data_IF_896782265743
#
_entry.id   IF_896782265743
#
_cell.length_a   1.000
_cell.length_b   1.000
_cell.length_c   1.000
_cell.angle_alpha   90.00
_cell.angle_beta   90.00
_cell.angle_gamma   90.00
#
_symmetry.space_group_name_H-M   'P 1'
#
loop_
_entity.id
_entity.type
_entity.pdbx_description
1 polymer ?
#
# COMPACT_ATOMS: atom_id res chain seq x y z
N UNK A 1 -26.98 -10.76 -25.10
CA UNK A 1 -27.15 -10.57 -26.58
C UNK A 1 -25.69 -9.98 -26.08
N UNK A 2 -24.74 -10.58 -26.43
CA UNK A 2 -23.21 -10.46 -26.69
C UNK A 2 -22.82 -10.16 -28.03
N UNK A 3 -22.42 -8.42 -28.38
CA UNK A 3 -21.53 -7.78 -29.15
C UNK A 3 -19.84 -9.15 -29.39
N UNK A 4 -19.86 -9.23 -30.43
CA UNK A 4 -18.68 -9.78 -30.99
C UNK A 4 -18.09 -9.44 -31.71
N UNK A 5 -16.96 -8.13 -31.29
CA UNK A 5 -16.92 -7.49 -32.81
C UNK A 5 -15.55 -7.73 -33.47
N UNK A 6 -15.61 -8.50 -34.64
CA UNK A 6 -14.34 -8.82 -35.85
C UNK A 6 -13.51 -7.46 -36.04
N UNK A 7 -12.51 -7.38 -35.96
CA UNK A 7 -11.03 -6.53 -36.29
C UNK A 7 -10.77 -7.39 -37.68
N UNK A 8 -10.79 -6.49 -38.59
CA UNK A 8 -10.83 -7.40 -39.77
C UNK A 8 -9.39 -6.32 -40.56
N UNK A 9 -8.32 -6.48 -40.41
CA UNK A 9 -7.06 -5.59 -41.17
C UNK A 9 -7.00 -5.73 -42.61
N UNK A 10 -6.84 -4.50 -43.25
CA UNK A 10 -6.29 -4.70 -44.89
C UNK A 10 -5.30 -3.68 -45.24
N UNK A 11 -4.39 -4.77 -45.80
CA UNK A 11 -3.23 -3.75 -46.42
C UNK A 11 -3.52 -2.67 -47.84
N UNK A 12 -2.47 -1.69 -47.57
CA UNK A 12 -3.06 -0.41 -48.82
C UNK A 12 -2.89 -0.72 -50.05
N UNK A 13 -3.09 -1.73 -50.56
CA UNK A 13 -3.69 -1.89 -51.74
C UNK A 13 -5.18 -3.51 -51.90
N UNK A 14 -5.67 -3.43 -50.64
CA UNK A 14 -6.60 -4.26 -50.34
C UNK A 14 -7.08 -5.19 -51.22
N UNK A 15 -6.28 -5.89 -50.89
CA UNK A 15 -6.07 -7.88 -50.49
C UNK A 15 -6.32 -8.29 -49.32
N UNK A 16 -7.00 -9.02 -49.44
CA UNK A 16 -7.89 -10.17 -48.32
C UNK A 16 -6.54 -11.19 -47.47
N UNK A 17 -5.93 -10.93 -46.62
CA UNK A 17 -4.80 -11.86 -46.46
C UNK A 17 -6.12 -12.92 -45.79
N UNK A 18 -5.22 -14.36 -45.87
CA UNK A 18 -6.43 -15.41 -45.43
C UNK A 18 -4.86 -16.43 -44.80
N UNK A 19 -4.57 -16.59 -43.48
CA UNK A 19 -3.82 -17.86 -43.22
C UNK A 19 -4.29 -18.31 -42.28
N UNK A 20 -3.90 -19.59 -43.06
CA UNK A 20 -4.64 -21.41 -42.91
C UNK A 20 -2.74 -21.69 -42.61
N UNK A 21 -2.72 -22.22 -40.88
CA UNK A 21 -1.94 -23.00 -40.90
C UNK A 21 -3.13 -23.95 -40.04
N UNK A 22 -2.55 -25.19 -40.75
CA UNK A 22 -2.77 -26.92 -40.18
C UNK A 22 -1.51 -27.36 -40.17
N UNK A 23 -1.57 -27.50 -38.30
CA UNK A 23 -0.41 -28.79 -38.07
C UNK A 23 -1.10 -29.53 -36.89
N UNK A 24 -1.22 -30.58 -36.94
CA UNK A 24 -1.43 -32.25 -36.57
C UNK A 24 -0.36 -32.54 -35.71
N UNK A 25 -0.88 -33.40 -34.71
CA UNK A 25 0.08 -34.85 -34.12
C UNK A 25 0.39 -34.03 -32.84
N UNK A 26 0.32 -34.70 -31.55
CA UNK A 26 -0.54 -35.85 -31.10
C UNK A 26 -0.25 -36.03 -29.63
N UNK A 27 -1.14 -36.82 -28.91
CA UNK A 27 -1.27 -36.68 -27.68
C UNK A 27 -0.13 -37.53 -26.39
N UNK A 28 -0.25 -36.01 -25.70
CA UNK A 28 0.83 -36.79 -24.54
C UNK A 28 0.54 -36.59 -22.79
N UNK A 29 0.15 -37.47 -22.05
CA UNK A 29 -0.33 -37.13 -20.55
C UNK A 29 1.27 -37.21 -19.89
N UNK A 30 1.08 -35.71 -19.41
CA UNK A 30 2.35 -35.25 -17.68
C UNK A 30 0.79 -34.59 -16.91
N UNK A 31 1.45 -35.46 -15.68
CA UNK A 31 0.68 -35.50 -14.21
C UNK A 31 1.47 -34.35 -13.64
N UNK A 32 0.73 -33.35 -12.95
CA UNK A 32 1.44 -32.16 -11.78
C UNK A 32 2.14 -33.09 -10.95
N UNK A 33 2.92 -32.13 -10.51
CA UNK A 33 2.93 -31.53 -9.16
C UNK A 33 3.40 -30.44 -8.04
N UNK A 34 2.57 -29.52 -7.64
CA UNK A 34 2.92 -29.16 -6.14
C UNK A 34 2.24 -28.52 -5.35
N UNK A 35 2.20 -29.37 -4.38
CA UNK A 35 1.26 -29.24 -2.74
C UNK A 35 1.93 -30.07 -2.31
N UNK A 36 2.03 -30.44 -0.57
CA UNK A 36 2.78 -30.01 0.19
C UNK A 36 3.63 -30.68 1.44
N UNK A 37 4.30 -31.07 1.63
CA UNK A 37 4.11 -32.09 3.14
C UNK A 37 6.06 -31.36 3.79
N UNK A 38 5.46 -30.95 5.06
CA UNK A 38 5.45 -31.57 6.15
C UNK A 38 6.36 -32.89 6.65
N UNK A 39 6.63 -32.78 8.12
CA UNK A 39 7.14 -33.97 8.61
C UNK A 39 8.49 -34.16 8.74
N UNK A 40 9.13 -33.72 10.01
CA UNK A 40 10.28 -33.70 11.23
C UNK A 40 11.13 -35.29 10.74
N UNK A 41 12.49 -35.17 11.14
CA UNK A 41 12.99 -36.04 12.10
C UNK A 41 14.47 -36.39 11.69
N UNK A 42 15.53 -36.54 12.49
CA UNK A 42 16.50 -37.00 12.52
C UNK A 42 17.60 -37.15 12.02
N UNK A 43 19.00 -36.46 12.74
CA UNK A 43 20.05 -36.90 12.97
C UNK A 43 20.60 -35.80 14.03
N UNK A 44 21.03 -36.28 15.09
CA UNK A 44 22.07 -35.91 16.21
C UNK A 44 23.44 -36.31 15.58
N UNK A 45 24.62 -35.35 15.97
CA UNK A 45 25.97 -36.39 16.27
C UNK A 45 26.52 -34.91 17.07
N UNK A 46 26.77 -35.02 18.43
CA UNK A 46 27.96 -34.62 19.37
C UNK A 46 29.27 -34.69 18.70
N UNK A 47 29.90 -33.53 18.64
CA UNK A 47 31.42 -33.67 19.33
C UNK A 47 31.61 -32.36 20.32
N UNK A 48 32.05 -32.70 21.53
CA UNK A 48 32.00 -31.72 22.69
C UNK A 48 33.80 -31.51 22.39
N UNK A 49 34.38 -29.69 22.25
CA UNK A 49 35.54 -29.39 22.60
C UNK A 49 35.35 -28.30 23.16
N UNK A 50 36.22 -28.13 24.50
CA UNK A 50 36.06 -27.12 25.69
C UNK A 50 36.91 -26.52 25.43
N UNK A 51 36.60 -24.73 25.17
CA UNK A 51 36.94 -23.52 25.79
C UNK A 51 38.32 -22.88 25.45
N UNK A 52 38.39 -21.85 24.75
CA UNK A 52 39.43 -20.85 25.34
C UNK A 52 38.32 -19.29 25.18
N UNK A 53 37.63 -18.90 26.16
CA UNK A 53 37.52 -17.15 25.92
C UNK A 53 37.73 -16.28 25.15
N UNK A 54 36.83 -15.81 24.16
CA UNK A 54 37.50 -14.43 22.96
C UNK A 54 36.85 -13.16 23.66
N UNK A 55 37.30 -12.02 23.94
CA UNK A 55 36.36 -10.59 24.16
C UNK A 55 35.30 -10.37 22.96
N UNK A 56 34.49 -9.92 23.89
CA UNK A 56 33.15 -9.66 23.26
C UNK A 56 33.37 -8.73 21.53
N UNK A 57 32.58 -8.91 20.92
CA UNK A 57 32.78 -8.25 19.63
C UNK A 57 31.97 -6.83 19.83
N UNK A 58 32.79 -5.80 19.68
CA UNK A 58 32.68 -4.28 19.71
C UNK A 58 31.48 -3.83 18.59
N UNK A 59 30.52 -3.59 19.29
CA UNK A 59 29.57 -3.55 18.89
C UNK A 59 29.67 -2.00 18.16
N UNK A 60 30.48 -1.92 17.19
CA UNK A 60 29.86 -0.77 15.77
C UNK A 60 28.72 -0.44 15.93
N UNK A 61 28.74 1.26 15.89
CA UNK A 61 27.16 1.71 15.82
C UNK A 61 26.71 1.47 14.47
N UNK A 62 25.92 0.53 14.30
CA UNK A 62 25.14 0.02 12.97
C UNK A 62 24.64 1.48 12.62
N UNK A 63 24.54 1.62 11.40
CA UNK A 63 24.19 2.63 10.62
C UNK A 63 22.27 2.71 10.74
N UNK A 64 21.67 3.66 11.18
CA UNK A 64 20.39 3.59 11.48
C UNK A 64 19.32 3.00 10.55
N UNK A 65 19.96 3.13 8.93
CA UNK A 65 19.62 2.67 7.80
C UNK A 65 18.99 1.30 7.46
N UNK A 66 19.42 0.45 8.55
CA UNK A 66 19.53 -0.92 8.29
C UNK A 66 19.07 -1.52 9.35
N UNK A 67 17.73 -1.37 10.57
CA UNK A 67 17.38 -1.83 11.43
C UNK A 67 15.96 -2.15 10.93
N UNK A 68 16.37 -3.29 11.12
CA UNK A 68 14.29 -4.45 11.11
C UNK A 68 14.29 -4.12 12.82
N UNK A 69 12.42 -3.89 12.49
CA UNK A 69 12.03 -3.47 13.63
C UNK A 69 10.39 -4.65 12.99
N UNK A 70 10.36 -5.62 13.70
CA UNK A 70 9.51 -6.80 13.54
C UNK A 70 8.12 -6.45 14.51
N UNK A 71 6.49 -6.71 13.69
CA UNK A 71 5.40 -6.54 13.78
C UNK A 71 4.98 -7.68 13.86
N UNK A 72 4.20 -8.14 14.92
CA UNK A 72 3.45 -9.24 14.66
C UNK A 72 1.84 -9.09 15.07
N UNK A 73 1.45 -9.48 13.96
CA UNK A 73 -0.17 -9.10 13.76
C UNK A 73 -0.72 -10.58 14.20
N UNK A 74 -1.44 -10.72 15.42
CA UNK A 74 -2.31 -12.17 15.15
C UNK A 74 -1.72 -13.04 15.27
N UNK A 75 0.09 -13.23 15.06
CA UNK A 75 0.59 -14.68 15.00
C UNK A 75 1.35 -14.31 13.31
N UNK A 76 1.03 -13.48 12.23
CA UNK A 76 1.82 -13.46 11.29
C UNK A 76 2.79 -12.24 11.96
N UNK A 77 4.21 -12.35 10.73
CA UNK A 77 4.88 -11.21 11.24
C UNK A 77 5.45 -10.47 9.96
N UNK A 78 5.55 -9.26 10.67
CA UNK A 78 6.30 -8.01 9.32
C UNK A 78 6.95 -7.79 9.77
N UNK A 79 8.08 -7.14 8.86
CA UNK A 79 9.22 -6.50 8.81
C UNK A 79 9.14 -5.30 8.59
N UNK A 80 9.23 -4.21 9.06
CA UNK A 80 9.27 -2.51 8.70
C UNK A 80 10.75 -2.42 8.90
N UNK A 81 11.01 -1.40 7.97
CA UNK A 81 12.60 -0.57 7.85
C UNK A 81 12.58 0.61 8.76
N UNK A 82 13.38 1.38 8.78
CA UNK A 82 13.43 2.92 9.74
C UNK A 82 12.62 3.89 8.74
N UNK A 83 12.79 3.82 6.87
CA UNK A 83 12.24 4.93 6.04
C UNK A 83 10.57 4.46 6.42
N UNK A 84 10.33 2.94 6.50
CA UNK A 84 9.08 2.58 6.56
C UNK A 84 8.25 3.27 7.33
N UNK A 85 8.87 2.91 9.02
CA UNK A 85 8.33 3.59 10.25
C UNK A 85 8.44 5.19 9.92
N UNK A 86 9.07 5.96 9.89
CA UNK A 86 8.95 7.35 9.55
C UNK A 86 7.83 8.05 8.61
N UNK A 87 7.59 7.48 7.47
CA UNK A 87 6.72 7.60 6.34
C UNK A 87 6.06 8.63 6.60
N UNK A 88 5.14 8.27 7.52
CA UNK A 88 3.99 9.28 7.66
C UNK A 88 4.06 9.26 9.33
N UNK A 89 4.87 10.13 9.72
CA UNK A 89 5.48 10.24 10.89
C UNK A 89 4.86 12.12 10.92
N UNK A 90 4.17 12.29 12.65
CA UNK A 90 4.51 11.23 13.92
C UNK A 90 3.24 10.17 13.76
N UNK A 91 3.75 8.53 14.03
CA UNK A 91 2.81 7.58 14.16
C UNK A 91 2.89 6.70 15.61
N UNK A 92 2.34 5.64 15.60
CA UNK A 92 2.49 4.84 16.61
C UNK A 92 3.62 3.89 16.55
N UNK A 93 4.18 3.43 15.23
CA UNK A 93 5.18 2.33 15.00
C UNK A 93 6.64 3.69 15.82
N UNK A 94 6.48 5.22 15.28
CA UNK A 94 7.72 5.79 15.92
C UNK A 94 7.59 5.86 17.23
N UNK A 95 6.51 6.34 17.82
CA UNK A 95 6.39 5.81 18.90
C UNK A 95 7.13 5.06 19.70
N UNK A 96 6.29 3.32 19.56
CA UNK A 96 6.63 2.51 20.20
C UNK A 96 7.98 2.33 19.69
N UNK A 97 9.14 2.12 18.78
CA UNK A 97 10.38 2.01 18.37
C UNK A 97 11.19 2.99 18.67
N UNK A 98 10.66 4.04 18.42
CA UNK A 98 12.36 5.04 17.87
C UNK A 98 11.74 6.13 19.58
N UNK A 99 11.22 6.00 20.30
CA UNK A 99 11.07 6.65 21.74
C UNK A 99 11.64 5.39 22.94
N UNK A 100 12.13 5.47 23.84
CA UNK A 100 13.29 4.76 24.55
C UNK A 100 12.46 3.68 25.63
N UNK A 101 11.12 3.14 25.48
CA UNK A 101 10.65 2.07 25.73
C UNK A 101 10.79 1.08 25.70
N UNK A 102 10.38 -0.34 26.26
CA UNK A 102 10.48 -1.53 26.51
C UNK A 102 10.61 -2.07 24.55
N UNK A 103 9.43 -1.57 23.81
CA UNK A 103 10.07 -2.61 22.47
C UNK A 103 10.58 -1.87 21.33
N UNK A 104 11.25 -0.59 21.94
CA UNK A 104 12.46 -0.16 21.20
C UNK A 104 13.49 -0.73 21.13
N UNK A 105 13.47 -1.53 23.02
CA UNK A 105 14.48 -2.60 22.90
C UNK A 105 14.85 -3.53 22.62
N UNK A 106 13.52 -4.40 21.92
CA UNK A 106 13.36 -5.51 21.93
C UNK A 106 12.99 -5.40 20.53
N UNK A 107 13.19 -4.45 19.80
CA UNK A 107 12.26 -4.10 18.35
C UNK A 107 11.51 -4.53 17.85
N UNK A 108 10.58 -5.47 18.76
CA UNK A 108 9.19 -5.96 18.38
C UNK A 108 8.32 -5.36 19.10
N UNK A 109 6.79 -5.27 18.73
CA UNK A 109 5.91 -4.81 18.44
C UNK A 109 4.16 -6.07 18.03
N UNK A 110 3.57 -6.18 19.01
CA UNK A 110 3.00 -7.08 18.93
C UNK A 110 1.31 -6.76 18.90
N UNK A 111 0.64 -6.90 18.14
CA UNK A 111 -0.67 -6.25 17.19
C UNK A 111 -2.08 -7.09 17.75
N UNK A 112 -2.86 -6.59 18.18
CA UNK A 112 -4.01 -7.57 17.68
C UNK A 112 -5.04 -7.08 16.20
N UNK A 113 -4.66 -6.35 15.68
CA UNK A 113 -5.37 -6.04 14.58
C UNK A 113 -5.28 -6.70 13.18
N UNK A 114 -6.00 -6.86 12.01
CA UNK A 114 -6.52 -7.50 11.13
C UNK A 114 -5.23 -7.50 10.78
N UNK A 115 -4.64 -8.86 10.34
CA UNK A 115 -3.32 -9.27 9.19
C UNK A 115 -3.68 -8.63 7.81
N UNK A 116 -4.45 -9.53 7.36
CA UNK A 116 -4.45 -8.98 5.44
C UNK A 116 -4.76 -7.20 5.34
N UNK A 117 -5.38 -6.28 6.38
CA UNK A 117 -5.54 -4.84 6.22
C UNK A 117 -3.96 -4.67 6.76
N UNK A 118 -3.71 -4.83 7.48
CA UNK A 118 -2.15 -4.63 8.30
C UNK A 118 -0.65 -4.78 6.74
N UNK A 119 -1.50 -5.58 5.76
CA UNK A 119 -0.19 -5.66 5.07
C UNK A 119 -0.37 -4.63 4.12
N UNK A 120 -1.74 -4.05 3.86
CA UNK A 120 -2.03 -2.76 2.54
C UNK A 120 -1.60 -1.67 3.61
N UNK A 121 -1.61 -1.75 5.24
CA UNK A 121 -0.68 -0.47 5.76
C UNK A 121 0.94 -0.86 5.26
N UNK A 122 1.34 -2.12 5.25
CA UNK A 122 2.94 -2.04 5.22
C UNK A 122 3.15 -1.46 3.44
N UNK A 123 2.41 -1.92 2.59
CA UNK A 123 2.60 -1.30 1.31
C UNK A 123 1.93 -0.06 1.43
N UNK A 124 1.08 1.10 2.31
CA UNK A 124 1.55 2.07 2.27
C UNK A 124 2.71 2.63 2.73
N UNK A 125 3.19 2.41 3.91
CA UNK A 125 4.58 2.60 4.55
C UNK A 125 5.50 2.30 3.27
N UNK A 126 5.58 1.67 2.60
CA UNK A 126 6.48 1.73 1.66
C UNK A 126 6.60 2.72 0.78
N UNK A 127 5.53 3.40 0.76
CA UNK A 127 5.32 4.77 -0.70
C UNK A 127 4.63 4.08 -1.36
N UNK A 128 3.90 2.99 -1.41
CA UNK A 128 3.02 2.93 -2.59
C UNK A 128 1.53 3.31 -2.88
N UNK A 129 0.92 3.55 -3.87
CA UNK A 129 -0.46 4.18 -4.08
C UNK A 129 -1.03 2.82 -3.61
N UNK A 130 -1.96 2.13 -2.28
CA UNK A 130 -2.80 1.72 -2.00
C UNK A 130 -4.34 2.01 -3.02
N UNK A 131 -4.53 2.87 -3.32
CA UNK A 131 -6.00 3.26 -3.33
C UNK A 131 -5.80 3.64 -5.39
N UNK A 132 -7.28 3.06 -6.09
CA UNK A 132 -9.00 2.20 -5.32
C UNK A 132 -8.05 0.94 -4.79
N UNK A 133 -8.69 0.47 -3.69
CA UNK A 133 -8.25 -0.96 -3.53
C UNK A 133 -8.58 -1.86 -4.07
N UNK A 134 -7.62 -2.81 -4.44
CA UNK A 134 -7.85 -4.25 -4.87
C UNK A 134 -9.04 -5.31 -4.51
N UNK A 135 -10.00 -5.82 -4.63
CA UNK A 135 -10.42 -7.04 -4.01
C UNK A 135 -9.88 -8.02 -4.35
N UNK A 136 -8.58 -8.52 -4.35
CA UNK A 136 -7.55 -9.18 -4.63
C UNK A 136 -7.06 -9.21 -2.91
N UNK A 137 -7.04 -7.76 -2.81
CA UNK A 137 -6.16 -7.22 -1.20
C UNK A 137 -6.48 -7.63 -0.16
N UNK A 138 -8.24 -7.33 -0.08
CA UNK A 138 -9.13 -7.21 1.24
C UNK A 138 -9.81 -9.42 1.38
N UNK A 139 -9.69 -8.93 2.71
CA UNK A 139 -9.95 -10.45 3.17
C UNK A 139 -11.28 -10.96 1.95
N UNK A 140 -11.34 -12.22 2.21
CA UNK A 140 -12.32 -13.08 1.58
C UNK A 140 -13.51 -13.01 1.78
N UNK A 141 -13.89 -12.43 3.12
CA UNK A 141 -14.53 -12.30 4.23
C UNK A 141 -15.40 -10.72 4.13
N UNK A 142 -14.82 -10.05 3.72
CA UNK A 142 -14.72 -8.63 3.79
C UNK A 142 -15.61 -7.77 2.50
N UNK A 143 -16.01 -7.12 2.17
CA UNK A 143 -16.36 -6.78 1.25
C UNK A 143 -15.42 -5.21 0.98
N UNK A 144 -15.71 -4.46 -0.15
CA UNK A 144 -14.30 -3.52 -0.40
C UNK A 144 -15.02 -1.84 0.26
N UNK A 145 -16.44 -1.94 0.52
CA UNK A 145 -16.67 -1.14 1.59
C UNK A 145 -16.40 -0.91 2.75
N UNK A 146 -16.54 -2.12 3.44
CA UNK A 146 -16.35 -2.34 5.03
C UNK A 146 -14.93 -2.28 4.95
N UNK A 147 -13.97 -2.85 3.79
CA UNK A 147 -12.69 -3.18 3.70
C UNK A 147 -11.96 -1.43 3.94
N UNK A 148 -12.13 -0.63 3.14
CA UNK A 148 -12.66 0.81 3.61
C UNK A 148 -12.29 1.25 4.94
N UNK A 149 -13.43 0.77 5.51
CA UNK A 149 -13.93 1.53 6.30
C UNK A 149 -13.15 0.95 8.04
N UNK A 150 -12.78 -0.48 8.02
CA UNK A 150 -11.42 -1.03 8.60
C UNK A 150 -10.01 -0.24 8.83
N UNK A 151 -9.75 -0.13 7.04
CA UNK A 151 -8.34 0.28 7.04
C UNK A 151 -8.73 1.42 7.42
N UNK A 152 -9.35 2.37 7.64
CA UNK A 152 -9.45 4.03 8.51
C UNK A 152 -9.16 3.57 9.23
N UNK A 153 -10.15 3.21 10.21
CA UNK A 153 -10.31 2.79 11.75
C UNK A 153 -8.83 2.02 11.82
N UNK A 154 -8.08 1.06 11.18
CA UNK A 154 -6.44 0.49 11.66
C UNK A 154 -5.69 1.72 11.39
N UNK A 155 -6.16 2.44 10.26
CA UNK A 155 -5.23 4.13 10.02
C UNK A 155 -5.17 5.32 11.31
N UNK A 156 -6.22 5.20 11.69
CA UNK A 156 -6.55 6.34 13.00
C UNK A 156 -5.75 5.49 13.89
N UNK A 157 -6.07 4.07 14.61
CA UNK A 157 -5.46 3.90 15.67
C UNK A 157 -3.63 3.70 15.49
N UNK A 158 -3.13 3.65 14.15
CA UNK A 158 -1.81 3.84 14.25
C UNK A 158 -1.31 5.44 14.17
N UNK A 159 -2.44 6.44 13.97
CA UNK A 159 -1.92 7.64 13.53
C UNK A 159 -0.76 8.15 12.55
N UNK A 160 -1.65 7.59 11.70
CA UNK A 160 -1.12 7.67 10.14
C UNK A 160 -1.83 8.53 9.36
N UNK A 161 -1.91 9.55 9.93
CA UNK A 161 -2.55 10.97 9.61
C UNK A 161 -2.69 11.35 7.79
N UNK A 162 -1.84 10.94 7.12
CA UNK A 162 -1.87 11.23 5.93
C UNK A 162 -2.62 10.18 4.73
N UNK A 163 -2.34 8.39 5.42
CA UNK A 163 -2.92 8.33 5.26
C UNK A 163 -4.87 8.40 5.61
N UNK A 164 -5.07 8.65 6.45
CA UNK A 164 -6.10 9.08 7.11
C UNK A 164 -7.00 9.91 6.33
N UNK A 165 -6.52 11.46 5.59
CA UNK A 165 -6.55 12.23 4.70
C UNK A 165 -6.61 11.48 3.23
N UNK A 166 -6.03 10.46 2.92
CA UNK A 166 -6.03 9.93 1.56
C UNK A 166 -7.72 9.00 2.01
N UNK A 167 -7.74 8.42 2.84
CA UNK A 167 -9.10 7.23 2.30
C UNK A 167 -9.96 7.98 2.76
N UNK A 168 -10.49 9.34 3.65
CA UNK A 168 -11.53 10.37 3.86
C UNK A 168 -11.45 11.27 2.39
N UNK A 169 -10.78 11.65 1.62
CA UNK A 169 -10.33 12.24 0.44
C UNK A 169 -11.82 11.88 -0.50
N UNK A 170 -12.83 12.93 -0.82
CA UNK A 170 -14.41 12.87 -1.22
C UNK A 170 -13.64 12.36 -2.76
N UNK A 171 -14.67 11.68 -3.24
CA UNK A 171 -14.39 11.22 -4.37
C UNK A 171 -15.51 12.19 -5.28
N UNK A 172 -15.26 12.40 -6.48
CA UNK A 172 -16.29 13.03 -6.80
C UNK A 172 -16.82 11.76 -8.55
N UNK A 173 -18.25 11.54 -7.70
CA UNK A 173 -18.93 10.85 -8.81
C UNK A 173 -19.82 11.05 -10.17
N UNK A 174 -19.62 12.45 -9.88
CA UNK A 174 -19.86 12.95 -11.50
C UNK A 174 -18.72 14.37 -12.20
N UNK A 175 -18.96 14.29 -13.08
CA UNK A 175 -17.98 15.87 -14.11
C UNK A 175 -18.95 16.92 -13.44
N UNK A 176 -18.08 17.79 -13.42
CA UNK A 176 -18.37 19.22 -12.53
C UNK A 176 -18.03 20.20 -13.69
N UNK A 177 -17.39 19.71 -14.89
CA UNK A 177 -16.65 20.69 -15.73
C UNK A 177 -17.95 21.69 -16.62
N UNK A 178 -19.23 20.69 -16.49
CA UNK A 178 -20.45 21.41 -16.73
C UNK A 178 -21.14 22.31 -16.57
N UNK A 179 -21.36 22.14 -14.79
CA UNK A 179 -21.22 23.89 -14.08
C UNK A 179 -19.94 24.41 -13.92
N UNK A 180 -18.89 24.11 -14.59
CA UNK A 180 -17.80 25.31 -14.66
C UNK A 180 -16.67 25.16 -13.26
N UNK A 181 -16.48 23.85 -13.04
CA UNK A 181 -15.54 23.69 -11.85
C UNK A 181 -15.03 22.47 -12.23
N UNK A 182 -13.77 22.57 -11.83
CA UNK A 182 -12.68 21.55 -12.36
C UNK A 182 -12.87 20.47 -11.39
N UNK A 183 -12.51 18.83 -12.05
CA UNK A 183 -13.11 18.05 -11.32
C UNK A 183 -11.41 17.71 -10.37
N UNK A 184 -11.58 18.59 -9.48
CA UNK A 184 -10.37 18.13 -8.55
C UNK A 184 -10.90 18.93 -7.24
N UNK A 185 -10.85 18.21 -6.37
CA UNK A 185 -10.78 18.62 -5.06
C UNK A 185 -9.66 18.32 -3.89
N UNK A 186 -9.88 19.66 -3.09
CA UNK A 186 -8.72 20.75 -2.52
C UNK A 186 -9.19 20.97 -1.03
N UNK A 187 -8.50 19.98 -0.10
CA UNK A 187 -8.51 19.85 1.20
C UNK A 187 -8.11 21.83 1.96
N UNK A 188 -9.40 22.06 2.33
CA UNK A 188 -9.58 23.63 2.86
C UNK A 188 -8.32 24.00 3.86
N UNK A 189 -8.19 23.10 4.82
CA UNK A 189 -6.57 23.49 5.56
C UNK A 189 -5.62 23.76 4.97
N UNK A 190 -5.59 23.17 3.17
CA UNK A 190 -4.40 23.65 2.37
C UNK A 190 -4.16 24.67 1.86
N UNK A 191 -5.57 24.90 1.28
CA UNK A 191 -6.23 26.67 0.62
C UNK A 191 -5.99 27.40 1.62
N UNK A 192 -6.29 27.06 3.27
CA UNK A 192 -5.88 28.26 3.78
C UNK A 192 -4.53 28.90 4.59
N UNK A 193 -3.78 27.70 4.64
CA UNK A 193 -2.48 27.08 4.97
C UNK A 193 -1.16 27.81 3.80
N UNK A 194 -2.31 27.85 2.57
CA UNK A 194 -0.86 28.23 1.28
C UNK A 194 -0.34 26.77 1.01
N UNK A 195 -0.89 25.73 0.81
CA UNK A 195 0.15 24.42 0.87
C UNK A 195 -0.79 23.93 -0.57
N UNK A 196 -1.13 24.64 -1.65
CA UNK A 196 -2.10 23.97 -2.65
C UNK A 196 -1.28 22.57 -3.69
N UNK A 197 -1.83 21.98 -3.36
CA UNK A 197 -1.51 20.57 -4.02
C UNK A 197 -0.65 20.70 -5.71
N UNK A 198 0.02 20.16 -6.19
CA UNK A 198 0.82 20.01 -7.52
C UNK A 198 -0.73 20.29 -8.72
N UNK A 199 -0.79 21.39 -9.29
CA UNK A 199 -1.17 21.69 -10.13
C UNK A 199 -2.73 22.71 -10.27
N UNK A 200 -2.70 22.70 -8.76
CA UNK A 200 -3.63 24.14 -7.78
C UNK A 200 -3.09 25.23 -7.60
N UNK A 201 -3.56 26.49 -8.27
CA UNK A 201 -2.78 27.49 -7.81
C UNK A 201 -3.92 28.33 -7.38
N UNK A 202 -3.38 29.51 -6.43
CA UNK A 202 -4.18 30.68 -6.11
C UNK A 202 -4.20 32.12 -6.92
N UNK A 203 -5.11 32.07 -7.29
CA UNK A 203 -4.70 33.53 -7.91
C UNK A 203 -4.62 34.99 -7.14
N UNK A 204 -4.87 36.38 -7.67
CA UNK A 204 -4.94 37.66 -6.84
C UNK A 204 -6.13 37.50 -6.33
N UNK A 205 -7.54 37.85 -7.25
CA UNK A 205 -7.99 37.47 -6.42
C UNK A 205 -8.92 36.96 -5.52
N UNK A 206 -7.97 35.68 -4.77
CA UNK A 206 -8.19 35.31 -4.00
C UNK A 206 -8.54 33.45 -4.27
N UNK A 207 -9.18 33.42 -5.31
CA UNK A 207 -9.61 32.31 -5.88
C UNK A 207 -9.00 30.92 -6.03
N UNK A 208 -8.74 29.82 -6.27
CA UNK A 208 -8.40 28.78 -6.01
C UNK A 208 -9.10 27.53 -6.78
N UNK A 209 -7.75 27.73 -7.95
CA UNK A 209 -8.25 27.30 -9.43
C UNK A 209 -7.30 25.68 -9.63
N UNK A 210 -7.78 25.16 -10.67
CA UNK A 210 -6.49 23.72 -11.74
C UNK A 210 -5.60 24.93 -12.57
N UNK A 211 -4.61 24.55 -12.59
CA UNK A 211 -3.71 25.25 -13.41
C UNK A 211 -3.77 24.99 -14.62
N UNK A 212 -4.90 23.57 -14.92
CA UNK A 212 -4.42 22.79 -16.18
C UNK A 212 -6.04 23.84 -17.10
N UNK A 213 -7.04 23.85 -16.72
CA UNK A 213 -8.06 24.52 -17.37
C UNK A 213 -8.51 26.01 -16.76
N UNK A 214 -8.03 26.26 -16.00
CA UNK A 214 -7.91 27.60 -14.92
C UNK A 214 -9.79 27.68 -14.52
N UNK A 215 -10.39 26.64 -14.13
CA UNK A 215 -11.72 26.42 -13.52
C UNK A 215 -11.54 26.51 -11.59
N UNK A 216 -12.44 26.82 -11.13
CA UNK A 216 -12.47 26.96 -9.90
C UNK A 216 -12.46 25.14 -9.12
N UNK A 217 -11.62 25.15 -8.05
CA UNK A 217 -11.11 23.68 -7.45
C UNK A 217 -12.79 23.75 -6.49
N UNK A 218 -13.06 22.41 -5.76
CA UNK A 218 -13.92 22.25 -4.84
C UNK A 218 -12.97 22.05 -3.63
N UNK A 219 -13.53 22.74 -2.34
CA UNK A 219 -12.79 22.83 -1.58
C UNK A 219 -13.58 22.28 -0.54
N UNK A 220 -12.79 20.70 0.36
CA UNK A 220 -13.76 20.42 1.37
C UNK A 220 -12.67 20.64 2.56
N UNK A 221 -13.73 20.45 3.85
CA UNK A 221 -12.89 20.61 5.26
C UNK A 221 -13.56 19.42 5.97
N UNK A 222 -12.89 18.46 6.54
CA UNK A 222 -13.54 17.17 7.23
C UNK A 222 -12.96 17.52 8.50
N UNK A 223 -13.99 17.24 9.55
CA UNK A 223 -13.44 17.02 10.95
C UNK A 223 -12.87 15.82 11.22
N UNK A 224 -11.64 15.53 11.14
CA UNK A 224 -10.51 14.38 11.53
C UNK A 224 -10.50 14.29 12.91
N UNK A 225 -11.51 14.10 13.79
CA UNK A 225 -11.59 13.95 15.20
C UNK A 225 -10.38 12.28 15.31
N UNK A 226 -8.98 13.01 16.04
CA UNK A 226 -8.39 11.95 16.66
C UNK A 226 -8.73 11.89 17.89
N UNK A 227 -9.48 10.61 18.24
CA UNK A 227 -9.90 10.06 19.30
C UNK A 227 -8.17 9.48 19.92
#
# INVERSE_FOLDING_TARGET
MTYLGNCTTHDVRGNKLTATAAAQLTLGHLTSPWSPLSIRHIAQLQLSICTMASPAPSASPSSPDNDVYTVVVRGETFELYHDQITFDSPNYFTTCFLSGFAEAKDRTLRLSRHPTLFAIIVEYLSGYPILPLSSQAVPPKMDLANAHRCLLSDAQYYGLQRLCALLTKPTLDMDLGWIGYANEVVDLRDVIRGKLPVGIVRREDGSVVSAHNGLPVIAYARDVVFT
#
